data_IF_744697500713
#
_entry.id   IF_744697500713
#
_cell.length_a   1.000
_cell.length_b   1.000
_cell.length_c   1.000
_cell.angle_alpha   90.00
_cell.angle_beta   90.00
_cell.angle_gamma   90.00
#
_symmetry.space_group_name_H-M   'P 1'
#
loop_
_entity.id
_entity.type
_entity.pdbx_description
1 polymer ?
#
# COMPACT_ATOMS: atom_id res chain seq x y z
N UNK A 1 -14.12 17.09 57.43
CA UNK A 1 -13.73 15.80 56.46
C UNK A 1 -14.31 14.86 55.26
N UNK A 2 -14.16 15.21 54.18
CA UNK A 2 -14.49 14.02 53.32
C UNK A 2 -15.79 14.05 52.67
N UNK A 3 -16.33 14.70 51.90
CA UNK A 3 -17.45 14.30 50.89
C UNK A 3 -16.88 14.91 49.20
N UNK A 4 -15.82 15.99 49.55
CA UNK A 4 -15.47 16.98 47.88
C UNK A 4 -14.84 15.86 47.12
N UNK A 5 -14.06 14.82 47.91
CA UNK A 5 -13.04 13.98 47.21
C UNK A 5 -13.45 13.05 46.15
N UNK A 6 -14.67 12.65 46.52
CA UNK A 6 -15.24 11.56 45.56
C UNK A 6 -15.63 12.23 43.72
N UNK A 7 -15.79 13.15 43.78
CA UNK A 7 -16.25 13.64 42.33
C UNK A 7 -14.98 13.99 41.33
N UNK A 8 -13.92 13.95 41.95
CA UNK A 8 -12.68 14.74 40.93
C UNK A 8 -11.87 13.08 40.64
N UNK A 9 -11.86 12.09 41.45
CA UNK A 9 -11.86 10.94 40.87
C UNK A 9 -12.48 10.23 39.65
N UNK A 10 -13.79 10.78 39.36
CA UNK A 10 -14.70 10.27 38.48
C UNK A 10 -14.56 10.76 37.05
N UNK A 11 -13.90 12.29 37.32
CA UNK A 11 -13.36 12.88 36.27
C UNK A 11 -12.23 12.64 35.22
N UNK A 12 -11.06 11.91 36.31
CA UNK A 12 -10.47 11.59 36.32
C UNK A 12 -10.31 10.32 35.16
N UNK A 13 -11.19 9.52 35.48
CA UNK A 13 -11.76 8.01 35.22
C UNK A 13 -12.36 7.92 33.49
N UNK A 14 -12.78 9.41 33.06
CA UNK A 14 -13.49 9.58 32.06
C UNK A 14 -13.00 10.05 31.23
N UNK A 15 -11.79 11.20 31.38
CA UNK A 15 -10.53 11.21 30.57
C UNK A 15 -9.47 10.27 30.25
N UNK A 16 -9.31 8.82 30.80
CA UNK A 16 -8.90 8.28 30.15
C UNK A 16 -9.33 7.00 29.10
N UNK A 17 -10.57 7.26 29.60
CA UNK A 17 -11.40 6.15 28.23
C UNK A 17 -11.44 6.52 26.78
N UNK A 18 -10.84 7.70 26.40
CA UNK A 18 -10.35 7.53 25.04
C UNK A 18 -9.84 6.24 24.16
N UNK A 19 -9.45 5.32 24.79
CA UNK A 19 -9.02 4.14 24.13
C UNK A 19 -10.24 3.80 23.14
N UNK A 20 -9.56 4.08 21.69
CA UNK A 20 -10.35 3.72 20.48
C UNK A 20 -9.95 2.30 20.34
N UNK A 21 -11.20 1.73 21.16
CA UNK A 21 -10.80 0.33 20.68
C UNK A 21 -10.68 -0.52 19.06
N UNK A 22 -9.65 -0.90 18.87
CA UNK A 22 -9.25 -1.60 17.87
C UNK A 22 -10.66 -2.32 17.46
N UNK A 23 -11.02 -2.41 16.23
CA UNK A 23 -12.05 -3.43 15.79
C UNK A 23 -11.71 -4.56 14.86
N UNK A 24 -12.71 -5.68 15.06
CA UNK A 24 -12.06 -6.74 14.45
C UNK A 24 -12.61 -6.61 12.88
N UNK A 25 -11.89 -7.34 12.19
CA UNK A 25 -12.35 -6.73 10.59
C UNK A 25 -12.38 -8.52 9.57
N UNK A 26 -12.85 -8.54 8.55
CA UNK A 26 -12.82 -9.84 7.78
C UNK A 26 -11.67 -8.85 6.99
N UNK A 27 -10.72 -9.94 6.61
CA UNK A 27 -10.03 -9.88 5.60
C UNK A 27 -9.98 -10.74 4.29
N UNK A 28 -10.24 -10.73 3.64
CA UNK A 28 -10.21 -11.38 2.44
C UNK A 28 -9.87 -10.45 1.37
N UNK A 29 -9.38 -11.31 0.22
CA UNK A 29 -9.04 -10.47 -0.73
C UNK A 29 -9.06 -11.64 -2.21
N UNK A 30 -9.90 -10.85 -3.19
CA UNK A 30 -10.10 -11.76 -4.61
C UNK A 30 -8.47 -12.16 -5.55
N UNK A 31 -8.63 -13.49 -5.54
CA UNK A 31 -7.19 -13.23 -6.99
C UNK A 31 -7.87 -14.59 -7.86
N UNK A 32 -8.30 -14.13 -8.74
CA UNK A 32 -8.06 -14.51 -10.29
C UNK A 32 -9.66 -15.78 -10.19
N UNK A 33 -10.59 -14.88 -9.48
CA UNK A 33 -11.60 -15.08 -8.91
C UNK A 33 -12.16 -15.73 -8.15
N UNK A 34 -11.57 -16.45 -7.26
CA UNK A 34 -11.40 -17.06 -6.13
C UNK A 34 -10.97 -16.00 -4.78
N UNK A 35 -12.29 -15.89 -3.76
CA UNK A 35 -12.28 -15.05 -2.53
C UNK A 35 -10.95 -16.05 -1.62
N UNK A 36 -9.71 -15.15 -1.41
CA UNK A 36 -9.25 -15.91 0.11
C UNK A 36 -9.22 -15.08 0.97
N UNK A 37 -9.72 -15.79 1.90
CA UNK A 37 -9.58 -14.85 3.40
C UNK A 37 -8.60 -15.78 4.29
N UNK A 38 -7.85 -14.36 4.57
CA UNK A 38 -6.46 -14.60 6.04
C UNK A 38 -7.26 -14.99 7.58
N UNK A 39 -6.67 -14.67 8.18
CA UNK A 39 -7.06 -14.40 9.70
C UNK A 39 -7.41 -12.99 9.92
N UNK A 40 -8.48 -12.74 10.48
CA UNK A 40 -9.18 -11.75 10.88
C UNK A 40 -8.02 -10.53 11.37
N UNK A 41 -8.04 -9.63 11.14
CA UNK A 41 -7.04 -8.20 11.24
C UNK A 41 -7.85 -7.45 12.61
N UNK A 42 -7.35 -6.53 13.04
CA UNK A 42 -7.38 -5.83 14.16
C UNK A 42 -7.13 -4.20 13.63
N UNK A 43 -7.82 -3.17 13.55
CA UNK A 43 -7.58 -1.58 13.75
C UNK A 43 -8.29 -0.79 13.89
N UNK A 44 -8.54 0.60 13.42
CA UNK A 44 -9.17 1.97 13.94
C UNK A 44 -10.20 1.41 13.36
N UNK A 45 -10.55 0.83 12.16
CA UNK A 45 -11.91 1.07 11.14
C UNK A 45 -11.80 -0.26 10.18
N UNK A 46 -12.57 -1.03 9.61
CA UNK A 46 -12.97 -2.02 8.82
C UNK A 46 -13.19 -1.43 7.35
N UNK A 47 -12.62 -2.34 6.58
CA UNK A 47 -12.98 -1.71 4.83
C UNK A 47 -13.54 -3.22 3.94
N UNK A 48 -14.60 -2.64 3.66
CA UNK A 48 -15.05 -3.35 2.12
C UNK A 48 -14.73 -2.43 1.28
N UNK A 49 -13.97 -3.39 0.21
CA UNK A 49 -13.50 -2.51 -1.19
C UNK A 49 -13.98 -3.35 -2.60
N UNK A 50 -14.68 -3.27 -3.32
CA UNK A 50 -15.74 -3.89 -4.55
C UNK A 50 -15.39 -2.90 -6.08
N UNK A 51 -14.71 -3.57 -7.00
CA UNK A 51 -14.75 -3.14 -8.17
C UNK A 51 -14.62 -3.59 -9.49
N UNK A 52 -14.76 -3.80 -10.68
CA UNK A 52 -15.06 -4.40 -11.67
C UNK A 52 -13.50 -3.69 -12.58
N UNK A 53 -13.06 -5.10 -13.00
CA UNK A 53 -11.99 -4.54 -14.03
C UNK A 53 -11.84 -5.66 -15.05
N UNK A 54 -11.94 -5.14 -16.71
CA UNK A 54 -11.92 -6.17 -17.86
C UNK A 54 -13.16 -7.83 -17.07
N UNK A 55 -14.27 -7.02 -16.56
CA UNK A 55 -14.90 -8.47 -16.40
C UNK A 55 -14.89 -9.13 -15.21
N UNK A 56 -13.66 -8.92 -14.54
CA UNK A 56 -13.57 -9.48 -13.23
C UNK A 56 -13.55 -8.82 -12.07
N UNK A 57 -14.55 -9.40 -10.83
CA UNK A 57 -15.27 -9.18 -10.01
C UNK A 57 -13.88 -8.75 -8.94
N UNK A 58 -13.57 -7.63 -8.55
CA UNK A 58 -12.46 -7.86 -7.60
C UNK A 58 -12.98 -7.66 -5.92
N UNK A 59 -13.14 -7.77 -4.52
CA UNK A 59 -13.27 -7.61 -3.66
C UNK A 59 -12.36 -7.53 -2.64
N UNK A 60 -12.22 -6.44 -1.95
CA UNK A 60 -11.10 -6.71 -0.58
C UNK A 60 -11.33 -6.27 0.09
N UNK A 61 -11.16 -6.91 1.72
CA UNK A 61 -11.95 -6.76 2.83
C UNK A 61 -10.68 -6.72 3.93
N UNK A 62 -10.60 -5.73 4.69
CA UNK A 62 -9.41 -5.69 5.38
C UNK A 62 -9.69 -4.52 6.73
N UNK A 63 -8.61 -3.97 7.16
CA UNK A 63 -8.19 -3.46 8.23
C UNK A 63 -7.47 -2.29 8.21
N UNK A 64 -8.29 -0.88 8.49
CA UNK A 64 -7.33 -0.25 8.31
C UNK A 64 -6.34 0.25 9.86
N UNK A 65 -5.32 0.95 10.07
CA UNK A 65 -4.61 1.43 12.05
C UNK A 65 -3.55 2.86 11.51
N UNK A 66 -3.96 3.68 12.43
CA UNK A 66 -2.88 4.65 12.59
C UNK A 66 -3.34 5.55 11.57
N UNK A 67 -4.12 6.05 10.95
CA UNK A 67 -4.80 6.88 10.36
C UNK A 67 -5.67 8.27 10.87
N UNK A 68 -5.64 8.87 11.14
CA UNK A 68 -7.05 10.45 11.29
C UNK A 68 -7.79 10.34 10.89
N UNK A 69 -8.79 9.15 10.93
CA UNK A 69 -10.04 9.17 11.18
C UNK A 69 -11.38 9.72 10.99
N UNK A 70 -10.95 11.10 11.83
CA UNK A 70 -11.78 11.76 12.44
C UNK A 70 -12.90 12.58 11.48
N UNK A 71 -12.01 12.79 10.41
CA UNK A 71 -12.34 13.94 9.07
C UNK A 71 -12.74 12.63 8.54
N UNK A 72 -12.95 11.22 8.35
CA UNK A 72 -13.38 10.41 7.69
C UNK A 72 -14.47 9.57 7.69
N UNK A 73 -15.73 9.93 6.59
CA UNK A 73 -16.96 9.05 6.91
C UNK A 73 -16.90 8.22 6.88
N UNK A 74 -17.69 7.22 7.69
CA UNK A 74 -17.98 6.66 7.74
C UNK A 74 -19.08 6.01 6.92
N UNK A 75 -19.03 4.61 6.35
CA UNK A 75 -20.30 4.63 4.90
C UNK A 75 -19.86 4.05 4.01
N UNK A 76 -20.93 3.51 3.12
CA UNK A 76 -20.32 3.14 1.72
C UNK A 76 -20.27 4.44 0.58
N UNK A 77 -19.28 4.71 -0.55
CA UNK A 77 -19.35 5.66 -1.19
C UNK A 77 -19.45 4.67 -2.53
N UNK A 78 -19.72 5.32 -3.75
CA UNK A 78 -19.97 4.66 -4.96
C UNK A 78 -19.28 5.76 -6.20
N UNK A 79 -18.52 5.43 -6.91
CA UNK A 79 -17.50 6.06 -7.59
C UNK A 79 -18.09 6.20 -8.99
N UNK A 80 -18.23 7.18 -9.98
CA UNK A 80 -18.45 7.01 -11.44
C UNK A 80 -17.89 5.66 -12.11
N UNK A 81 -17.16 5.51 -11.78
CA UNK A 81 -16.45 3.95 -12.26
C UNK A 81 -17.25 2.89 -11.61
N UNK A 82 -18.26 2.57 -11.22
CA UNK A 82 -19.12 1.81 -10.36
C UNK A 82 -18.65 1.17 -9.13
N UNK A 83 -17.16 1.78 -8.65
CA UNK A 83 -16.71 0.98 -7.87
C UNK A 83 -17.12 1.22 -6.10
N UNK A 84 -17.40 0.42 -5.31
CA UNK A 84 -17.86 1.10 -4.34
C UNK A 84 -16.81 0.67 -3.00
N UNK A 85 -16.72 1.69 -2.11
CA UNK A 85 -15.86 1.51 -1.19
C UNK A 85 -16.75 2.15 0.44
N UNK A 86 -16.48 1.44 1.64
CA UNK A 86 -17.24 0.83 2.57
C UNK A 86 -15.68 1.02 3.63
N UNK A 87 -16.93 1.78 4.73
CA UNK A 87 -15.22 2.30 5.68
C UNK A 87 -16.89 2.13 6.49
N UNK A 88 -16.22 1.07 8.53
CA UNK A 88 -17.00 1.03 9.49
C UNK A 88 -16.15 0.88 10.12
N UNK A 89 -16.46 1.54 11.46
CA UNK A 89 -15.83 1.17 13.41
C UNK A 89 -17.21 1.01 13.98
N UNK A 90 -18.33 0.76 13.93
CA UNK A 90 -19.22 0.94 14.90
C UNK A 90 -19.49 -0.51 15.61
N UNK A 91 -19.23 -1.86 15.18
CA UNK A 91 -18.96 -3.16 16.04
C UNK A 91 -17.50 -3.90 14.96
N UNK A 92 -17.08 -5.34 15.41
CA UNK A 92 -16.88 -6.12 15.04
C UNK A 92 -17.00 -6.88 13.86
N UNK A 93 -16.56 -6.84 12.98
CA UNK A 93 -16.59 -7.84 11.27
C UNK A 93 -17.98 -6.94 10.86
N UNK A 94 -18.04 -5.83 10.94
CA UNK A 94 -18.99 -4.64 10.19
C UNK A 94 -18.70 -4.64 8.70
N UNK A 95 -17.51 -5.19 8.54
CA UNK A 95 -17.32 -5.14 6.66
C UNK A 95 -17.74 -6.01 6.52
N UNK A 96 -18.17 -7.17 7.80
CA UNK A 96 -18.70 -8.24 6.28
C UNK A 96 -19.87 -8.01 5.54
N UNK A 97 -20.24 -8.79 4.23
CA UNK A 97 -21.20 -7.99 3.24
C UNK A 97 -22.60 -8.04 3.67
N UNK A 98 -22.87 -9.44 4.62
CA UNK A 98 -24.20 -10.04 4.75
C UNK A 98 -24.41 -8.65 6.33
N UNK A 99 -23.78 -8.12 6.67
CA UNK A 99 -24.03 -7.16 7.47
C UNK A 99 -23.99 -5.80 6.81
N UNK A 100 -23.25 -5.30 5.58
CA UNK A 100 -23.38 -3.94 5.06
C UNK A 100 -24.61 -3.87 4.03
N UNK A 101 -25.08 -5.09 3.66
CA UNK A 101 -26.21 -5.00 2.59
C UNK A 101 -27.65 -5.56 3.45
N UNK A 102 -27.26 -5.54 5.01
CA UNK A 102 -28.68 -5.91 5.27
C UNK A 102 -29.78 -4.64 5.50
N UNK A 103 -30.72 -4.91 5.13
CA UNK A 103 -32.21 -4.26 5.11
C UNK A 103 -32.15 -3.41 6.11
N UNK A 104 -32.01 -4.26 7.28
CA UNK A 104 -33.06 -3.61 8.50
C UNK A 104 -31.99 -2.68 9.39
N UNK A 105 -30.59 -2.13 8.73
CA UNK A 105 -30.00 -1.43 9.19
C UNK A 105 -28.59 -0.91 8.01
N UNK A 106 -29.42 -0.01 7.23
CA UNK A 106 -28.72 0.18 5.86
C UNK A 106 -27.62 1.18 6.22
N UNK A 107 -26.30 0.92 5.79
CA UNK A 107 -24.74 1.82 5.59
C UNK A 107 -25.51 3.26 5.55
N UNK A 108 -25.04 4.07 5.83
CA UNK A 108 -24.97 5.44 5.42
C UNK A 108 -24.12 5.53 3.90
N UNK A 109 -24.94 6.25 3.02
CA UNK A 109 -24.32 6.95 1.68
C UNK A 109 -23.41 8.10 1.82
N UNK A 110 -22.12 7.89 1.67
CA UNK A 110 -21.24 9.07 1.63
C UNK A 110 -21.29 9.41 0.32
N UNK A 111 -21.75 10.70 -0.46
CA UNK A 111 -21.97 11.32 -1.52
C UNK A 111 -20.54 11.67 -1.74
N UNK A 112 -19.81 11.49 -3.00
CA UNK A 112 -18.81 11.89 -3.53
C UNK A 112 -18.85 13.39 -4.26
N UNK A 113 -17.87 14.04 -4.89
CA UNK A 113 -18.20 15.48 -5.56
C UNK A 113 -18.49 14.81 -7.24
N UNK A 114 -19.21 15.65 -8.03
CA UNK A 114 -19.16 15.61 -9.55
C UNK A 114 -18.00 16.74 -9.52
N UNK A 115 -16.99 16.08 -10.69
CA UNK A 115 -16.28 17.21 -10.91
C UNK A 115 -15.99 17.30 -12.69
N UNK A 116 -15.99 17.83 -13.11
CA UNK A 116 -15.21 17.88 -15.06
C UNK A 116 -13.22 17.87 -14.42
N UNK A 117 -13.03 16.88 -15.26
CA UNK A 117 -11.01 16.66 -14.96
C UNK A 117 -10.69 16.86 -16.19
N UNK A 118 -9.27 17.11 -16.70
CA UNK A 118 -8.54 17.16 -17.70
C UNK A 118 -8.23 15.81 -18.01
N UNK A 119 -7.95 15.39 -18.85
CA UNK A 119 -7.23 14.15 -19.36
C UNK A 119 -6.42 14.33 -20.36
N UNK A 120 -5.05 14.21 -20.19
CA UNK A 120 -3.65 14.32 -21.28
C UNK A 120 -2.37 13.65 -20.79
N UNK A 121 -1.62 13.24 -21.27
CA UNK A 121 -0.30 12.83 -20.75
C UNK A 121 0.62 13.89 -21.97
N UNK A 122 1.46 13.83 -21.00
CA UNK A 122 2.44 15.17 -21.72
C UNK A 122 3.88 14.73 -21.21
N UNK A 123 4.91 14.13 -22.53
CA UNK A 123 6.16 13.91 -22.06
C UNK A 123 7.24 14.78 -23.34
N UNK A 124 8.15 14.92 -23.29
CA UNK A 124 8.89 15.20 -24.34
C UNK A 124 9.29 14.63 -25.85
N UNK A 125 9.01 12.85 -25.33
CA UNK A 125 8.58 12.11 -26.80
C UNK A 125 7.64 12.06 -27.36
N UNK A 126 6.31 12.52 -26.65
CA UNK A 126 4.46 12.06 -26.71
C UNK A 126 4.48 13.21 -27.66
N UNK A 127 4.32 12.86 -29.07
CA UNK A 127 3.65 14.32 -29.65
C UNK A 127 2.76 15.21 -29.06
N UNK A 128 2.43 16.48 -29.23
CA UNK A 128 1.49 17.57 -28.96
C UNK A 128 -0.28 16.87 -28.45
N UNK A 129 0.01 16.72 -27.37
CA UNK A 129 -1.63 15.84 -27.22
C UNK A 129 -3.05 17.30 -26.97
N UNK A 130 -4.12 17.12 -26.76
CA UNK A 130 -4.87 17.68 -27.33
C UNK A 130 -5.04 17.98 -25.57
N UNK A 131 -4.76 19.24 -25.22
CA UNK A 131 -4.98 19.63 -23.62
C UNK A 131 -6.67 20.22 -23.55
N UNK A 132 -7.38 19.93 -24.39
CA UNK A 132 -8.96 20.21 -24.23
C UNK A 132 -9.74 18.99 -23.72
N UNK A 133 -9.40 17.90 -23.45
CA UNK A 133 -9.97 16.63 -23.90
C UNK A 133 -10.50 16.70 -21.87
N UNK A 134 -12.02 16.81 -22.10
CA UNK A 134 -12.09 16.44 -20.29
C UNK A 134 -13.19 15.43 -20.41
N UNK A 135 -13.31 14.96 -18.86
CA UNK A 135 -14.25 13.57 -18.43
C UNK A 135 -14.99 13.99 -16.97
N UNK A 136 -16.05 13.34 -16.58
CA UNK A 136 -16.84 13.60 -15.59
C UNK A 136 -16.04 12.21 -14.52
N UNK A 137 -15.86 12.34 -13.45
CA UNK A 137 -15.61 12.20 -12.42
C UNK A 137 -15.51 12.36 -11.02
N UNK A 138 -15.68 11.78 -10.00
CA UNK A 138 -15.32 12.76 -8.58
C UNK A 138 -14.15 13.11 -8.14
N UNK A 139 -13.36 12.64 -8.51
CA UNK A 139 -11.61 13.63 -8.11
C UNK A 139 -11.07 13.15 -9.70
N UNK A 140 -10.36 14.38 -9.91
CA UNK A 140 -9.33 14.48 -10.58
C UNK A 140 -8.01 14.43 -10.36
N UNK A 141 -6.75 13.57 -11.50
CA UNK A 141 -5.30 13.11 -10.67
C UNK A 141 -4.50 13.95 -11.62
N UNK A 142 -3.31 14.59 -10.76
CA UNK A 142 -2.27 14.56 -11.16
C UNK A 142 -1.33 14.45 -10.86
N UNK A 143 0.13 13.59 -11.94
CA UNK A 143 0.89 13.05 -11.52
C UNK A 143 2.24 13.57 -12.42
N UNK A 144 3.14 13.72 -11.70
CA UNK A 144 4.44 13.54 -12.13
C UNK A 144 5.40 12.17 -12.07
N UNK A 145 6.23 11.51 -12.73
CA UNK A 145 6.98 10.94 -13.02
C UNK A 145 8.30 10.91 -13.38
N UNK A 146 9.64 10.75 -13.16
CA UNK A 146 10.72 10.65 -13.49
C UNK A 146 10.86 9.67 -14.52
N UNK A 147 10.90 9.61 -16.37
CA UNK A 147 11.16 8.27 -16.99
C UNK A 147 12.22 8.47 -17.58
N UNK A 148 12.67 6.98 -17.82
CA UNK A 148 13.70 6.69 -18.59
C UNK A 148 13.29 6.49 -19.55
N UNK A 149 13.89 7.73 -20.97
CA UNK A 149 13.52 7.44 -22.66
C UNK A 149 14.34 6.67 -23.14
N UNK A 150 14.59 5.96 -24.55
CA UNK A 150 14.95 4.60 -24.88
C UNK A 150 16.66 5.16 -25.42
N UNK A 151 16.65 6.39 -25.08
CA UNK A 151 17.91 6.92 -24.82
C UNK A 151 18.92 6.62 -23.29
N UNK A 152 18.22 5.89 -22.45
CA UNK A 152 18.57 5.74 -21.20
C UNK A 152 18.60 7.09 -20.40
N UNK A 153 17.93 8.47 -20.55
CA UNK A 153 18.13 9.69 -20.33
C UNK A 153 16.42 10.01 -19.41
N UNK A 154 16.64 10.24 -17.60
CA UNK A 154 15.85 10.42 -17.37
C UNK A 154 14.78 11.97 -17.78
N UNK A 155 13.77 11.62 -18.00
CA UNK A 155 12.55 12.37 -18.03
C UNK A 155 11.30 12.97 -17.35
N UNK A 156 11.41 14.04 -17.10
CA UNK A 156 9.74 14.16 -16.76
C UNK A 156 8.16 14.28 -17.42
N UNK A 157 7.63 13.23 -16.91
CA UNK A 157 6.46 12.86 -17.79
C UNK A 157 5.08 13.25 -16.36
N UNK A 158 4.42 14.30 -17.25
CA UNK A 158 2.96 14.63 -16.76
C UNK A 158 2.02 14.14 -16.98
N UNK A 159 1.25 13.58 -16.29
CA UNK A 159 -0.16 12.79 -16.55
C UNK A 159 -1.38 13.44 -15.50
N UNK A 160 -2.66 13.66 -16.46
CA UNK A 160 -3.86 14.20 -15.71
C UNK A 160 -4.81 13.02 -16.22
N UNK A 161 -5.78 12.70 -15.37
CA UNK A 161 -6.40 11.49 -15.76
C UNK A 161 -7.81 12.19 -14.93
N UNK A 162 -8.97 11.84 -15.39
CA UNK A 162 -10.18 11.31 -14.50
C UNK A 162 -10.37 10.26 -13.21
N UNK A 163 -9.10 9.52 -13.17
CA UNK A 163 -8.87 8.93 -12.53
C UNK A 163 -9.58 7.24 -13.29
N UNK A 164 -8.59 6.79 -14.02
CA UNK A 164 -9.08 5.82 -15.08
C UNK A 164 -9.10 4.52 -14.56
N UNK A 165 -8.67 4.17 -13.13
CA UNK A 165 -9.12 2.78 -12.10
C UNK A 165 -9.76 3.14 -11.35
N UNK A 166 -10.68 1.91 -11.75
CA UNK A 166 -12.22 2.29 -10.92
C UNK A 166 -12.00 2.40 -9.41
N UNK A 167 -11.05 2.09 -8.94
CA UNK A 167 -10.25 1.85 -7.53
C UNK A 167 -9.89 2.66 -6.94
N UNK A 168 -9.00 3.90 -7.49
CA UNK A 168 -8.66 5.12 -7.66
C UNK A 168 -9.44 6.59 -6.93
N UNK A 169 -10.41 6.15 -7.36
CA UNK A 169 -11.23 7.18 -7.02
C UNK A 169 -12.47 7.61 -6.02
N UNK A 170 -11.60 8.20 -4.89
CA UNK A 170 -12.63 8.01 -3.42
C UNK A 170 -11.46 9.56 -2.71
N UNK A 171 -12.56 9.66 -1.73
CA UNK A 171 -12.16 10.72 -0.38
C UNK A 171 -10.64 10.30 -0.32
N UNK A 172 -10.70 9.47 0.17
CA UNK A 172 -9.29 8.02 0.69
C UNK A 172 -9.20 7.31 -0.08
N UNK A 173 -7.80 7.79 0.04
CA UNK A 173 -6.91 6.72 -1.58
C UNK A 173 -6.13 5.63 -0.82
N UNK A 174 -7.11 4.40 -0.90
CA UNK A 174 -6.47 2.91 -0.38
C UNK A 174 -6.18 2.09 -1.45
N UNK A 175 -5.54 2.21 -2.45
CA UNK A 175 -5.24 1.69 -3.47
C UNK A 175 -3.50 1.61 -3.39
N UNK A 176 -2.82 0.34 -3.65
CA UNK A 176 -0.94 0.11 -3.87
C UNK A 176 -0.42 0.96 -4.25
N UNK A 177 -0.94 1.49 -5.39
CA UNK A 177 -0.02 2.16 -6.35
C UNK A 177 -0.22 3.54 -5.60
N UNK A 178 1.25 4.65 -6.18
CA UNK A 178 1.28 5.97 -5.62
C UNK A 178 0.08 7.11 -6.74
N UNK A 179 -0.08 7.62 -5.81
CA UNK A 179 -0.04 8.49 -4.20
C UNK A 179 -0.97 7.29 -3.50
N UNK A 180 -1.18 6.34 -3.65
CA UNK A 180 -1.54 5.22 -2.43
C UNK A 180 -0.37 4.99 -1.39
N UNK A 181 -1.11 3.57 -0.21
CA UNK A 181 -1.95 3.98 -0.04
C UNK A 181 -2.31 4.89 1.53
N UNK A 182 -3.43 5.02 2.05
CA UNK A 182 -3.55 5.72 3.16
C UNK A 182 -3.56 7.17 3.00
N UNK A 183 -3.63 7.96 1.35
CA UNK A 183 -3.80 8.93 1.69
C UNK A 183 -5.02 10.10 1.35
N UNK A 184 -5.26 11.38 1.99
CA UNK A 184 -6.42 11.91 1.37
C UNK A 184 -6.45 12.52 -0.22
N UNK A 185 -8.09 12.70 -0.15
CA UNK A 185 -7.87 13.35 -1.81
C UNK A 185 -7.68 14.74 -1.21
N UNK A 186 -7.68 15.60 -2.64
CA UNK A 186 -7.60 16.84 -1.97
C UNK A 186 -6.03 17.29 -1.64
N UNK A 187 -5.29 16.73 -1.95
CA UNK A 187 -3.65 16.77 -1.56
C UNK A 187 -3.06 16.36 -2.16
N UNK A 188 -1.56 16.71 -2.54
CA UNK A 188 -0.26 16.66 -3.42
C UNK A 188 0.72 15.79 -2.54
N UNK A 189 1.05 14.80 -2.76
CA UNK A 189 1.90 13.78 -2.49
C UNK A 189 3.58 13.48 -2.94
N UNK A 190 4.72 14.03 -2.48
CA UNK A 190 5.73 13.90 -3.50
C UNK A 190 6.72 12.55 -2.80
N UNK A 191 6.63 11.52 -3.50
CA UNK A 191 7.83 10.78 -2.95
C UNK A 191 8.94 10.44 -3.70
N UNK A 192 10.02 10.48 -3.17
CA UNK A 192 11.36 9.82 -3.64
C UNK A 192 12.03 8.51 -2.77
N UNK A 193 12.42 7.90 -3.42
CA UNK A 193 12.20 6.43 -3.01
C UNK A 193 13.27 5.37 -3.94
N UNK A 194 14.29 5.81 -4.81
CA UNK A 194 15.09 5.83 -5.91
C UNK A 194 16.00 6.79 -6.59
N UNK A 195 17.22 6.67 -5.98
CA UNK A 195 18.25 7.56 -6.85
C UNK A 195 17.25 9.27 -6.68
N UNK A 196 17.45 10.09 -7.77
CA UNK A 196 16.64 11.05 -7.81
C UNK A 196 15.31 11.30 -8.57
N UNK A 197 15.03 9.92 -8.54
CA UNK A 197 13.35 10.00 -8.92
C UNK A 197 12.56 10.18 -7.91
N UNK A 198 11.74 11.04 -9.09
CA UNK A 198 10.81 11.52 -7.80
C UNK A 198 9.18 11.45 -8.52
N UNK A 199 8.00 11.13 -7.67
CA UNK A 199 6.83 10.74 -8.29
C UNK A 199 5.75 11.72 -7.26
N UNK A 200 5.17 12.85 -7.61
CA UNK A 200 4.05 13.44 -7.52
C UNK A 200 2.58 12.94 -7.90
N UNK A 201 1.95 13.04 -6.87
CA UNK A 201 0.72 12.60 -7.24
C UNK A 201 -0.11 13.36 -6.46
N UNK A 202 -1.26 14.03 -7.21
CA UNK A 202 -1.77 14.98 -6.39
C UNK A 202 -3.56 14.09 -6.61
N UNK A 203 -4.38 14.60 -5.86
CA UNK A 203 -6.10 14.63 -6.30
C UNK A 203 -6.73 15.95 -6.24
N UNK A 204 -7.76 15.88 -6.33
CA UNK A 204 -8.33 17.46 -6.39
C UNK A 204 -10.18 16.98 -6.86
N UNK A 205 -10.79 17.88 -6.21
CA UNK A 205 -12.27 17.79 -6.52
C UNK A 205 -12.94 18.83 -7.20
N UNK A 206 -12.25 20.11 -7.37
CA UNK A 206 -12.77 21.56 -8.44
C UNK A 206 -12.44 21.17 -10.02
N UNK A 207 -13.67 21.82 -10.95
CA UNK A 207 -13.49 21.64 -12.43
C UNK A 207 -12.11 22.31 -12.72
N UNK A 208 -11.90 21.66 -13.48
CA UNK A 208 -10.21 21.41 -14.30
C UNK A 208 -9.18 21.81 -13.33
N UNK A 209 -9.54 20.99 -11.87
CA UNK A 209 -8.20 21.62 -11.02
C UNK A 209 -7.08 20.56 -10.93
N UNK A 210 -6.63 19.96 -12.12
CA UNK A 210 -5.58 18.90 -12.57
C UNK A 210 -5.29 19.38 -13.78
N UNK A 211 -5.23 20.71 -14.54
CA UNK A 211 -5.03 21.49 -15.72
C UNK A 211 -3.36 21.31 -15.53
N UNK A 212 -3.22 21.88 -14.27
CA UNK A 212 -1.58 22.41 -13.61
C UNK A 212 -1.41 21.53 -11.97
N UNK A 213 -0.41 21.32 -11.59
CA UNK A 213 -0.07 20.99 -10.36
C UNK A 213 -1.09 21.99 -9.28
N UNK A 214 -2.40 21.51 -8.57
CA UNK A 214 -3.05 21.96 -8.14
C UNK A 214 -2.61 22.46 -6.76
N UNK A 215 -1.48 21.61 -5.63
CA UNK A 215 -0.66 21.52 -4.51
C UNK A 215 0.69 21.70 -4.74
N UNK A 216 0.79 22.25 -4.73
CA UNK A 216 2.49 22.21 -5.32
C UNK A 216 3.16 22.12 -4.37
N UNK A 217 4.03 20.62 -4.29
CA UNK A 217 4.87 20.43 -3.11
C UNK A 217 6.50 20.68 -3.34
N UNK A 218 7.18 20.80 -1.92
CA UNK A 218 8.42 21.31 -2.36
C UNK A 218 8.91 19.89 -1.49
N UNK A 219 9.85 19.81 -1.23
CA UNK A 219 10.86 18.77 -0.57
C UNK A 219 11.15 19.59 1.08
N UNK A 220 10.38 18.89 2.30
CA UNK A 220 10.61 19.06 3.27
C UNK A 220 12.36 19.11 4.07
N UNK A 221 12.17 19.64 5.16
CA UNK A 221 13.83 19.78 5.94
C UNK A 221 14.56 18.29 6.33
N UNK A 222 13.67 17.21 6.63
CA UNK A 222 14.27 15.99 7.19
C UNK A 222 15.14 14.96 5.90
N UNK A 223 16.24 14.62 6.59
CA UNK A 223 17.01 13.81 5.89
C UNK A 223 16.67 12.62 5.97
N UNK A 224 16.65 11.76 5.09
CA UNK A 224 15.92 10.04 5.01
C UNK A 224 16.91 8.93 3.86
N UNK A 225 17.04 7.78 4.58
CA UNK A 225 17.78 6.82 3.90
C UNK A 225 16.81 6.60 2.74
N UNK A 226 17.75 6.44 1.69
CA UNK A 226 16.74 5.41 0.60
C UNK A 226 17.33 4.30 0.18
N UNK A 227 16.25 3.13 0.18
CA UNK A 227 16.53 2.02 -0.21
C UNK A 227 14.96 1.61 -1.04
N UNK A 228 15.31 0.24 -2.29
CA UNK A 228 14.14 0.32 -2.94
C UNK A 228 14.71 -0.88 -3.61
N UNK A 229 12.91 -1.98 -3.40
CA UNK A 229 13.36 -3.15 -3.82
C UNK A 229 13.84 -4.40 -2.89
N UNK A 230 14.19 -3.85 -2.08
CA UNK A 230 14.95 -5.31 -0.99
C UNK A 230 13.45 -5.69 0.03
N UNK A 231 14.04 -7.44 -0.29
CA UNK A 231 12.98 -8.28 -0.52
C UNK A 231 13.20 -9.14 1.65
N UNK A 232 14.47 -8.46 2.36
CA UNK A 232 14.32 -8.73 4.00
C UNK A 232 14.70 -7.30 4.46
N UNK A 233 14.23 -7.18 5.63
CA UNK A 233 14.96 -5.97 6.36
C UNK A 233 16.80 -6.33 6.45
N UNK A 234 17.34 -6.85 6.56
CA UNK A 234 18.76 -7.42 6.01
C UNK A 234 19.37 -6.75 4.87
N UNK A 235 18.76 -6.60 3.72
CA UNK A 235 19.00 -5.96 2.61
C UNK A 235 18.53 -4.49 2.93
N UNK A 236 18.34 -4.00 3.67
CA UNK A 236 17.46 -2.40 3.78
C UNK A 236 19.04 -1.12 3.79
N UNK A 237 19.99 -1.78 3.48
CA UNK A 237 21.07 -1.34 3.16
C UNK A 237 20.96 0.47 2.27
N UNK A 238 21.09 1.39 2.55
CA UNK A 238 21.16 2.36 2.29
C UNK A 238 21.34 2.90 0.64
N UNK A 239 20.96 3.13 -0.30
CA UNK A 239 21.17 3.18 -1.66
C UNK A 239 21.68 4.83 -1.65
N UNK A 240 21.29 5.33 -0.61
CA UNK A 240 21.57 7.28 -1.33
C UNK A 240 20.46 8.01 0.19
N UNK A 241 20.51 9.37 -0.31
CA UNK A 241 19.54 9.94 0.75
C UNK A 241 18.62 10.81 -0.12
N UNK A 242 18.10 11.46 0.67
CA UNK A 242 16.84 12.42 -0.05
C UNK A 242 16.18 13.41 1.43
N UNK A 243 15.37 14.34 0.68
CA UNK A 243 14.94 15.01 1.85
C UNK A 243 13.46 15.30 1.82
N UNK A 244 12.59 15.15 2.62
CA UNK A 244 11.23 15.28 2.44
C UNK A 244 10.86 15.90 3.92
N UNK A 245 9.36 16.07 4.56
CA UNK A 245 8.38 16.10 5.71
C UNK A 245 8.62 14.97 6.85
N UNK A 246 8.45 13.81 5.73
CA UNK A 246 8.40 12.96 6.85
C UNK A 246 9.73 12.04 5.71
N UNK A 247 10.50 10.83 6.73
CA UNK A 247 11.19 9.70 6.36
C UNK A 247 9.45 8.79 5.97
N UNK A 248 9.77 8.01 4.95
CA UNK A 248 8.84 6.71 5.14
C UNK A 248 9.91 5.07 5.34
N UNK A 249 9.46 4.26 5.87
CA UNK A 249 9.96 3.07 5.50
C UNK A 249 8.41 2.19 5.66
N UNK A 250 8.69 1.18 4.47
CA UNK A 250 7.49 0.65 3.77
C UNK A 250 7.46 -0.82 3.87
N UNK A 251 6.72 -1.91 4.38
CA UNK A 251 6.23 -3.14 4.07
C UNK A 251 5.21 -3.42 3.75
N UNK A 252 5.43 -4.16 2.07
CA UNK A 252 4.28 -4.60 1.32
C UNK A 252 4.74 -6.13 1.33
N UNK A 253 3.85 -7.11 1.32
CA UNK A 253 3.45 -8.67 1.13
C UNK A 253 2.97 -8.55 -0.25
N UNK A 254 3.76 -9.16 -1.29
CA UNK A 254 2.60 -9.32 -2.58
C UNK A 254 2.61 -10.76 -2.51
N UNK A 255 1.55 -11.76 -2.73
CA UNK A 255 1.84 -13.14 -3.17
C UNK A 255 2.17 -13.53 -3.64
N UNK A 256 2.68 -13.24 -4.80
CA UNK A 256 3.38 -13.53 -6.07
C UNK A 256 5.08 -13.09 -5.85
N UNK A 257 5.19 -12.32 -5.16
CA UNK A 257 6.41 -11.59 -5.32
C UNK A 257 6.94 -11.58 -3.83
N UNK A 258 6.83 -11.93 -3.29
CA UNK A 258 6.95 -11.93 -1.30
C UNK A 258 6.82 -10.86 -0.81
N UNK A 259 7.90 -10.66 0.20
CA UNK A 259 7.60 -9.18 0.99
C UNK A 259 9.17 -8.23 0.00
N UNK A 260 8.42 -6.96 0.17
CA UNK A 260 8.98 -6.30 -0.58
C UNK A 260 8.97 -4.77 0.51
N UNK A 261 10.69 -4.07 0.75
CA UNK A 261 10.74 -2.95 1.72
C UNK A 261 10.97 -1.72 0.57
N UNK A 262 10.69 -0.85 1.16
CA UNK A 262 11.24 0.93 0.40
C UNK A 262 11.24 1.79 1.73
N UNK A 263 12.56 2.54 1.57
CA UNK A 263 12.68 3.86 2.42
C UNK A 263 13.02 4.73 1.36
N UNK A 264 12.26 5.79 1.85
CA UNK A 264 11.88 7.04 0.86
C UNK A 264 11.74 8.32 1.51
N UNK A 265 11.86 9.59 0.94
CA UNK A 265 11.32 10.98 1.30
C UNK A 265 10.02 10.90 1.05
N UNK A 266 8.84 11.66 1.53
CA UNK A 266 7.31 11.71 1.53
C UNK A 266 7.39 13.52 2.25
N UNK A 267 7.17 14.20 1.25
CA UNK A 267 6.79 15.38 0.86
C UNK A 267 5.13 15.39 0.67
N UNK A 268 4.59 16.92 1.58
CA UNK A 268 2.81 16.57 1.32
C UNK A 268 2.51 17.81 1.23
N UNK A 269 1.65 18.47 0.18
CA UNK A 269 0.75 19.59 0.50
C UNK A 269 -0.70 18.83 0.74
N UNK A 270 -1.15 18.96 1.83
CA UNK A 270 -2.35 18.95 2.30
C UNK A 270 -3.23 20.22 2.61
N UNK A 271 -3.18 20.83 2.53
CA UNK A 271 -4.21 22.07 2.43
C UNK A 271 -5.51 22.35 2.48
N UNK A 272 -6.01 21.83 1.30
CA UNK A 272 -7.26 21.49 1.43
C UNK A 272 -7.68 19.80 1.56
N UNK A 273 -6.80 18.72 1.89
CA UNK A 273 -7.24 17.80 2.66
C UNK A 273 -8.20 17.82 3.50
N UNK A 274 -9.02 16.46 4.15
CA UNK A 274 -9.75 16.64 4.37
C UNK A 274 -9.10 15.96 6.08
N UNK A 275 -7.58 15.37 6.13
CA UNK A 275 -7.01 15.26 7.25
C UNK A 275 -5.23 14.75 6.96
N UNK A 276 -4.40 15.16 7.47
CA UNK A 276 -3.02 14.90 7.22
C UNK A 276 -2.21 14.13 7.79
N UNK A 277 -1.07 14.01 7.26
CA UNK A 277 -0.43 12.86 7.39
C UNK A 277 0.17 13.52 8.73
N UNK A 278 0.31 12.33 9.99
CA UNK A 278 0.85 12.39 11.00
C UNK A 278 2.33 11.17 11.09
N UNK A 279 3.41 11.63 11.76
CA UNK A 279 4.71 10.48 12.12
C UNK A 279 3.65 9.23 12.53
N UNK A 280 3.92 7.87 12.32
CA UNK A 280 3.56 6.87 13.52
C UNK A 280 3.23 5.69 12.60
N UNK A 281 3.47 4.24 12.83
CA UNK A 281 2.72 3.48 12.42
C UNK A 281 1.29 3.54 11.29
N UNK A 282 1.26 3.08 10.22
CA UNK A 282 0.25 2.95 10.00
C UNK A 282 0.50 1.47 9.14
N UNK A 283 -0.82 0.74 9.27
CA UNK A 283 -1.38 -0.25 8.30
C UNK A 283 -2.69 -0.12 7.17
N UNK A 284 -2.71 -0.32 6.34
CA UNK A 284 -4.08 0.17 5.13
C UNK A 284 -3.70 -0.96 4.42
N UNK A 285 -4.65 -2.08 4.87
CA UNK A 285 -4.85 -2.84 3.65
C UNK A 285 -3.84 -4.22 3.53
N UNK A 286 -3.06 -4.63 5.04
CA UNK A 286 -1.71 -5.06 4.81
C UNK A 286 -0.69 -4.41 4.26
N UNK A 287 -0.68 -3.44 3.93
CA UNK A 287 0.79 -2.19 3.69
C UNK A 287 1.00 -1.90 5.23
N UNK A 288 2.15 -1.79 4.88
CA UNK A 288 2.73 -1.43 6.98
C UNK A 288 4.07 -0.43 6.45
N UNK A 289 3.55 0.99 7.13
CA UNK A 289 4.41 2.24 7.00
C UNK A 289 4.54 2.59 8.30
N UNK A 290 5.73 3.55 8.64
CA UNK A 290 6.65 3.57 9.28
C UNK A 290 7.04 5.00 8.70
N UNK A 291 6.48 6.50 9.50
CA UNK A 291 6.36 7.82 9.10
C UNK A 291 6.85 8.39 10.66
N UNK A 292 8.41 9.17 10.04
CA UNK A 292 8.98 9.70 11.14
C UNK A 292 9.40 10.96 10.51
N UNK A 293 9.63 11.98 11.45
CA UNK A 293 10.23 13.33 11.43
C UNK A 293 11.77 13.83 11.76
N UNK A 294 12.31 12.64 12.10
CA UNK A 294 13.99 13.00 13.13
C UNK A 294 14.45 12.42 11.53
N UNK A 295 15.49 13.39 11.20
CA UNK A 295 16.95 12.79 10.27
C UNK A 295 17.15 11.76 10.28
N UNK A 296 17.62 10.79 9.54
CA UNK A 296 17.56 9.37 9.29
C UNK A 296 16.47 8.20 9.71
N UNK A 297 15.58 9.23 10.72
CA UNK A 297 14.97 8.11 11.24
C UNK A 297 14.36 6.91 11.39
N UNK A 298 14.30 6.88 9.54
CA UNK A 298 14.07 5.66 8.77
C UNK A 298 15.01 4.34 8.47
N UNK A 299 16.65 4.03 9.16
CA UNK A 299 17.80 3.84 9.21
C UNK A 299 17.41 2.61 8.98
N UNK A 300 16.77 1.82 9.85
CA UNK A 300 15.72 0.71 10.41
C UNK A 300 14.51 -0.07 10.84
N UNK A 301 14.29 -0.78 10.93
CA UNK A 301 12.38 -0.68 11.57
C UNK A 301 12.62 0.05 12.94
N UNK A 302 13.62 -0.99 13.58
CA UNK A 302 13.77 -0.18 14.90
C UNK A 302 13.55 0.83 15.42
N UNK A 303 14.78 1.82 14.86
CA UNK A 303 14.62 3.37 14.55
C UNK A 303 13.33 3.53 14.09
N UNK A 304 12.76 3.45 13.12
CA UNK A 304 11.23 4.34 12.35
C UNK A 304 10.56 3.67 13.30
N UNK A 305 10.21 2.70 14.44
CA UNK A 305 9.09 2.14 15.36
C UNK A 305 9.45 3.30 16.66
N UNK A 306 11.00 3.51 17.07
CA UNK A 306 11.26 4.53 18.12
C UNK A 306 11.31 5.48 18.18
N UNK A 307 10.91 6.16 16.91
CA UNK A 307 10.73 7.55 16.32
C UNK A 307 9.32 7.63 16.40
N UNK A 308 8.79 6.94 16.37
CA UNK A 308 7.05 7.12 16.69
C UNK A 308 6.16 7.50 17.83
N UNK A 309 5.96 8.59 17.72
CA UNK A 309 4.92 9.22 18.90
C UNK A 309 3.91 8.49 19.72
N UNK A 310 3.89 7.09 18.98
CA UNK A 310 2.46 6.58 19.46
C UNK A 310 3.13 5.51 19.96
N UNK A 311 3.95 4.87 19.29
CA UNK A 311 4.80 3.66 20.10
C UNK A 311 5.98 3.91 21.15
N UNK A 312 6.32 5.01 21.62
CA UNK A 312 7.02 5.45 22.77
C UNK A 312 6.35 4.71 23.71
N UNK A 313 4.89 5.06 23.82
CA UNK A 313 3.98 5.00 25.19
C UNK A 313 3.83 3.77 25.50
N UNK A 314 3.95 2.68 24.32
CA UNK A 314 3.28 1.47 24.18
C UNK A 314 5.27 0.37 25.13
N UNK A 315 6.14 0.85 24.95
CA UNK A 315 7.08 0.40 24.94
C UNK A 315 7.35 0.63 26.79
N UNK A 316 6.78 1.57 27.62
CA UNK A 316 7.09 1.74 28.78
C UNK A 316 6.45 0.55 29.76
N UNK A 317 5.42 -0.59 29.08
CA UNK A 317 5.24 -1.94 30.16
C UNK A 317 5.50 -3.19 29.60
N UNK A 318 6.77 -2.88 28.93
CA UNK A 318 7.20 -4.59 29.05
C UNK A 318 9.19 -4.27 29.38
N UNK A 319 9.06 -4.17 30.45
CA UNK A 319 10.63 -4.57 30.90
C UNK A 319 10.10 -5.20 32.68
N UNK A 320 9.08 -5.85 32.70
CA UNK A 320 9.48 -6.50 34.31
C UNK A 320 9.70 -7.75 34.32
N UNK A 321 11.00 -8.25 33.63
CA UNK A 321 11.47 -9.85 33.71
C UNK A 321 11.13 -9.69 35.24
N UNK A 322 10.58 -10.79 36.40
CA UNK A 322 11.02 -11.39 37.31
C UNK A 322 12.46 -11.89 37.30
N UNK A 323 13.56 -11.02 38.52
CA UNK A 323 14.30 -12.09 38.70
C UNK A 323 13.86 -13.06 39.65
N UNK A 324 14.45 -14.26 39.06
CA UNK A 324 15.33 -15.04 40.24
C UNK A 324 13.86 -16.17 40.65
N UNK A 325 13.87 -17.67 40.20
CA UNK A 325 13.48 -19.04 40.38
C UNK A 325 13.62 -19.86 40.18
N UNK A 326 14.51 -20.77 40.49
CA UNK A 326 14.75 -22.29 39.80
C UNK A 326 13.67 -23.31 40.30
N UNK A 327 13.02 -23.84 39.25
CA UNK A 327 12.22 -25.03 39.79
C UNK A 327 12.21 -25.96 38.72
N UNK A 328 13.38 -27.02 39.23
CA UNK A 328 14.01 -28.18 38.91
C UNK A 328 12.25 -29.04 38.50
N UNK A 329 12.04 -29.43 37.53
CA UNK A 329 11.26 -30.55 37.06
C UNK A 329 11.48 -31.64 35.97
N UNK A 330 11.50 -32.55 36.52
CA UNK A 330 12.18 -33.94 35.74
C UNK A 330 11.27 -34.25 34.86
N UNK A 331 11.65 -34.72 33.57
CA UNK A 331 10.72 -35.40 32.94
C UNK A 331 11.32 -36.56 32.51
N UNK A 332 10.31 -37.45 32.65
CA UNK A 332 10.47 -39.32 32.80
C UNK A 332 9.98 -39.51 31.61
N UNK A 333 10.92 -40.38 30.99
CA UNK A 333 10.86 -41.34 29.76
C UNK A 333 9.39 -41.75 29.90
N UNK A 334 8.99 -41.92 28.59
CA UNK A 334 8.01 -43.20 28.76
C UNK A 334 7.48 -43.53 26.99
N UNK A 335 8.50 -44.46 26.62
CA UNK A 335 8.41 -45.03 25.23
C UNK A 335 6.94 -45.71 24.90
N UNK A 336 6.56 -45.65 24.12
CA UNK A 336 5.56 -46.76 23.28
C UNK A 336 5.99 -47.12 21.83
N UNK A 337 6.66 -48.30 21.73
CA UNK A 337 6.42 -49.03 20.78
C UNK A 337 5.13 -49.73 20.19
N UNK A 338 4.53 -50.20 19.07
CA UNK A 338 4.90 -50.80 17.63
C UNK A 338 3.24 -50.79 17.03
N UNK A 339 3.70 -50.95 15.74
CA UNK A 339 3.01 -51.88 15.00
C UNK A 339 3.00 -51.46 13.30
N UNK A 340 4.39 -52.65 12.34
CA UNK A 340 4.18 -52.70 10.71
C UNK A 340 2.95 -53.02 10.44
N UNK A 341 2.60 -52.61 9.38
CA UNK A 341 1.69 -54.14 8.21
C UNK A 341 1.69 -53.19 7.16
N UNK A 342 2.73 -53.78 6.85
CA UNK A 342 3.81 -53.51 4.84
C UNK A 342 2.06 -54.28 4.60
N UNK A 343 1.43 -53.92 2.98
CA UNK A 343 2.02 -54.57 1.80
C UNK A 343 1.34 -53.86 0.56
N UNK A 344 1.60 -53.72 -0.63
CA UNK A 344 1.39 -54.02 -1.99
C UNK A 344 1.10 -52.64 -2.95
N UNK A 345 2.22 -52.67 -3.57
CA UNK A 345 1.91 -52.72 -4.89
C UNK A 345 0.48 -52.51 -6.27
N UNK A 346 0.74 -51.26 -6.74
CA UNK A 346 0.75 -51.53 -8.44
C UNK A 346 0.67 -49.82 -8.91
N UNK A 347 1.69 -50.12 -10.38
CA UNK A 347 1.90 -49.41 -11.39
C UNK A 347 1.51 -48.04 -11.42
N UNK A 348 2.57 -47.38 -12.44
CA UNK A 348 2.86 -46.25 -13.19
C UNK A 348 1.97 -46.13 -14.40
N UNK A 349 1.51 -45.23 -14.69
CA UNK A 349 1.01 -44.69 -15.99
C UNK A 349 1.51 -43.44 -16.33
N UNK A 350 2.77 -42.73 -16.76
CA UNK A 350 2.81 -41.90 -17.13
C UNK A 350 2.15 -41.35 -18.64
N UNK A 351 1.50 -40.41 -18.87
CA UNK A 351 1.22 -39.83 -20.49
C UNK A 351 2.52 -39.18 -20.44
N UNK A 352 2.92 -39.47 -21.51
CA UNK A 352 4.26 -38.55 -22.45
C UNK A 352 3.07 -37.96 -23.76
N UNK A 353 3.42 -36.22 -24.41
CA UNK A 353 2.82 -36.25 -25.47
C UNK A 353 4.18 -35.50 -25.84
N UNK A 354 4.11 -36.62 -27.13
CA UNK A 354 5.31 -36.18 -28.30
C UNK A 354 4.57 -34.96 -29.50
N UNK A 355 5.04 -33.75 -29.19
CA UNK A 355 5.51 -32.88 -30.41
C UNK A 355 6.29 -33.20 -31.10
N UNK A 356 6.42 -33.56 -32.52
CA UNK A 356 6.98 -33.65 -33.97
C UNK A 356 7.30 -32.60 -34.05
N UNK A 357 8.79 -31.93 -34.39
CA UNK A 357 9.22 -30.93 -35.29
C UNK A 357 10.62 -31.39 -36.22
N UNK A 358 9.95 -31.27 -37.60
CA UNK A 358 10.27 -31.33 -38.93
C UNK A 358 11.51 -30.56 -38.58
N UNK A 359 12.53 -31.16 -40.04
CA UNK A 359 13.61 -30.24 -39.12
C UNK A 359 14.04 -29.35 -40.61
N UNK A 360 14.87 -28.72 -41.07
CA UNK A 360 15.38 -27.79 -42.30
C UNK A 360 16.19 -26.00 -42.21
N UNK A 361 17.17 -26.03 -41.90
CA UNK A 361 18.32 -25.09 -42.72
C UNK A 361 19.03 -24.76 -42.11
N UNK A 362 20.17 -24.90 -42.91
CA UNK A 362 21.67 -25.20 -42.96
C UNK A 362 22.43 -24.00 -42.97
N UNK A 363 23.27 -23.34 -41.98
CA UNK A 363 24.95 -22.59 -42.04
C UNK A 363 24.59 -21.18 -41.81
N UNK A 364 25.81 -20.52 -41.20
CA UNK A 364 27.40 -20.96 -41.45
C UNK A 364 28.26 -20.38 -39.93
N UNK A 365 28.60 -21.49 -39.87
CA UNK A 365 29.45 -21.08 -38.36
C UNK A 365 30.36 -19.47 -38.75
N UNK A 366 30.72 -19.07 -37.46
CA UNK A 366 32.19 -18.20 -37.64
C UNK A 366 32.35 -17.86 -35.74
N UNK A 367 33.61 -18.22 -35.47
CA UNK A 367 34.56 -17.96 -34.54
C UNK A 367 34.48 -17.57 -33.42
N UNK A 368 34.71 -18.37 -32.28
CA UNK A 368 35.02 -18.68 -31.06
C UNK A 368 35.22 -16.90 -30.74
N UNK A 369 35.82 -16.14 -29.98
CA UNK A 369 36.41 -15.28 -28.93
C UNK A 369 35.66 -14.92 -27.45
N UNK A 370 36.62 -15.59 -26.84
CA UNK A 370 36.07 -15.32 -25.25
C UNK A 370 36.48 -13.70 -25.38
N UNK A 371 35.38 -13.10 -24.45
CA UNK A 371 35.61 -11.79 -23.79
C UNK A 371 34.65 -11.85 -22.52
N UNK A 372 35.04 -12.01 -21.08
CA UNK A 372 34.94 -11.92 -19.78
C UNK A 372 34.11 -10.79 -19.42
N UNK A 373 33.16 -10.71 -18.63
CA UNK A 373 32.66 -9.36 -17.59
C UNK A 373 30.99 -8.76 -18.04
N UNK A 374 30.28 -9.39 -17.45
CA UNK A 374 29.09 -8.32 -17.79
C UNK A 374 28.12 -8.99 -17.23
N UNK A 375 27.75 -9.36 -16.20
CA UNK A 375 26.43 -9.66 -15.42
C UNK A 375 26.01 -9.19 -14.23
N UNK A 376 25.74 -7.58 -14.29
CA UNK A 376 24.95 -6.93 -13.14
C UNK A 376 23.85 -6.05 -13.82
N UNK A 377 23.74 -5.76 -15.13
CA UNK A 377 22.24 -5.28 -15.47
C UNK A 377 20.91 -5.43 -16.27
N UNK A 378 21.22 -6.92 -16.12
CA UNK A 378 19.53 -7.87 -16.15
C UNK A 378 18.55 -7.88 -14.87
N UNK A 379 19.16 -7.20 -14.45
CA UNK A 379 18.01 -7.39 -12.84
C UNK A 379 17.30 -5.76 -12.85
N UNK A 380 17.39 -4.96 -13.72
CA UNK A 380 17.16 -2.96 -13.22
C UNK A 380 15.78 -2.81 -14.34
N UNK A 381 15.84 -4.12 -15.34
CA UNK A 381 14.68 -4.23 -16.34
C UNK A 381 13.01 -4.62 -15.77
N UNK A 382 13.38 -5.74 -14.97
CA UNK A 382 12.02 -6.67 -14.75
C UNK A 382 11.29 -5.60 -13.69
N UNK A 383 11.83 -4.55 -12.92
CA UNK A 383 11.03 -3.76 -12.03
C UNK A 383 10.33 -2.52 -13.08
N UNK A 384 11.11 -2.33 -13.87
CA UNK A 384 10.64 -1.58 -15.15
C UNK A 384 9.55 -1.38 -15.78
N UNK A 385 9.19 -3.01 -16.13
CA UNK A 385 8.05 -3.20 -16.75
C UNK A 385 6.82 -2.96 -15.48
N UNK A 386 6.98 -3.60 -14.49
CA UNK A 386 5.73 -2.90 -13.86
C UNK A 386 5.12 -1.75 -13.65
N UNK A 387 6.59 -0.72 -13.81
CA UNK A 387 5.53 0.48 -13.75
C UNK A 387 5.94 1.20 -15.91
N UNK A 388 6.37 0.41 -16.52
CA UNK A 388 6.01 0.07 -18.16
C UNK A 388 5.01 -0.37 -18.68
N UNK A 389 4.43 -1.28 -17.68
CA UNK A 389 3.15 -2.21 -17.67
C UNK A 389 1.80 -1.15 -17.41
N UNK A 390 2.16 -0.65 -16.18
CA UNK A 390 0.94 0.30 -16.12
C UNK A 390 0.83 1.47 -16.95
N UNK A 391 2.35 2.17 -17.75
CA UNK A 391 2.56 3.20 -18.77
C UNK A 391 1.97 2.49 -19.83
N UNK A 392 2.14 1.68 -20.44
CA UNK A 392 1.78 0.89 -21.74
C UNK A 392 0.37 0.78 -22.07
N UNK A 393 -0.72 0.79 -20.87
CA UNK A 393 -2.03 0.53 -20.83
C UNK A 393 -2.70 1.94 -20.82
N UNK A 394 -1.55 2.98 -21.06
CA UNK A 394 -2.72 4.19 -20.69
C UNK A 394 -2.92 4.64 -22.39
N UNK A 395 -2.49 3.79 -23.65
CA UNK A 395 -2.90 4.00 -25.20
C UNK A 395 -3.46 3.16 -25.94
N UNK A 396 -4.36 1.96 -25.06
CA UNK A 396 -5.50 1.40 -26.02
C UNK A 396 -6.78 1.58 -25.11
N UNK A 397 -7.43 2.81 -25.04
CA UNK A 397 -9.05 2.86 -25.31
C UNK A 397 -9.66 4.17 -25.15
#
# INVERSE_FOLDING_TARGET
>A
MNSSCRLLLISIFCTFLNTSFAVKCVNCRSYEKELVCDTECEGDFCVLWHYREMSTDHKIQGCISGIDSKNIPMGCRSNKAEATLCLCNSTDMCNDEAAQFSKTNPVPMVKLPETKCRSFTEAPYIQKVNKENTCQSDYCFFTQTNVTNFAGESELMTSTSCGQMPQYNFDFLIGSLWPGPGLFANGCYLLQAQGNDTMLGCSCSADNCNAENPYPVKPGNVHCHLAYGATSEDQLNAKGYCRGDYCILQKTVVPAYGTQWLKGCLSANETEAASKLKSGYRNVLGIEQWLCQSDFCNFDLQSAVASSPHLASLNFFEEKRPRGGKNIIQIEDSAHEIYDDEDESMDGKQNTYSVKVDPGYDGPQTDRRQSTNGSENYRSLENLIFIIFAIFFFHQN
#
